data_IF_064591063037
#
_entry.id   IF_064591063037
#
_cell.length_a   1.000
_cell.length_b   1.000
_cell.length_c   1.000
_cell.angle_alpha   90.00
_cell.angle_beta   90.00
_cell.angle_gamma   90.00
#
_symmetry.space_group_name_H-M   'P 1'
#
loop_
_entity.id
_entity.type
_entity.pdbx_description
1 polymer ?
#
# COMPACT_ATOMS: atom_id res chain seq x y z
N UNK A 1 8.16 13.68 8.37
CA UNK A 1 9.17 13.21 7.67
C UNK A 1 8.81 13.36 6.30
N UNK A 2 9.69 14.46 5.87
CA UNK A 2 9.26 14.77 4.25
C UNK A 2 10.87 14.49 3.51
N UNK A 3 10.71 13.88 2.33
CA UNK A 3 11.22 13.30 1.38
C UNK A 3 10.89 14.28 -0.01
N UNK A 4 11.57 14.37 -0.54
CA UNK A 4 11.84 14.65 -2.34
C UNK A 4 10.95 13.44 -3.09
N UNK A 5 9.91 14.15 -3.84
CA UNK A 5 9.77 12.68 -5.14
C UNK A 5 10.90 12.30 -5.68
N UNK A 6 10.92 11.15 -5.77
CA UNK A 6 12.00 10.32 -6.75
C UNK A 6 13.20 10.06 -5.89
N UNK A 7 13.61 10.50 -4.85
CA UNK A 7 14.68 10.22 -3.87
C UNK A 7 14.26 8.86 -3.33
N UNK A 8 15.68 7.96 -2.88
CA UNK A 8 15.19 6.94 -2.63
C UNK A 8 14.63 6.75 -1.02
N UNK A 9 14.00 5.57 -1.02
CA UNK A 9 12.90 5.83 0.25
C UNK A 9 13.95 5.23 1.42
N UNK A 10 13.48 6.01 2.28
CA UNK A 10 15.20 5.26 3.58
C UNK A 10 14.61 5.82 5.24
N UNK A 11 12.99 5.77 5.38
CA UNK A 11 12.88 5.77 6.18
C UNK A 11 12.59 4.58 6.98
N UNK A 12 12.46 3.66 6.21
CA UNK A 12 12.48 2.27 6.82
C UNK A 12 13.24 1.01 5.68
N UNK A 13 13.48 0.25 6.10
CA UNK A 13 14.22 -1.16 5.20
C UNK A 13 12.87 -1.63 5.02
N UNK A 14 13.18 -2.74 3.75
CA UNK A 14 12.44 -2.80 2.89
C UNK A 14 12.83 -4.29 2.36
N UNK A 15 12.89 -5.20 2.00
CA UNK A 15 12.88 -6.13 0.99
C UNK A 15 13.08 -5.56 -0.76
N UNK A 16 12.56 -4.73 -0.91
CA UNK A 16 12.83 -4.11 -2.44
C UNK A 16 13.28 -2.91 -2.19
N UNK A 17 13.76 -1.77 -3.13
CA UNK A 17 14.26 -0.94 -3.19
C UNK A 17 12.89 -0.05 -3.77
N UNK A 18 12.90 1.18 -3.27
CA UNK A 18 11.48 1.55 -2.58
C UNK A 18 12.19 3.66 -3.32
N UNK A 19 10.79 4.32 -4.30
CA UNK A 19 11.38 5.84 -3.83
C UNK A 19 9.94 6.27 -3.57
N UNK A 20 10.41 7.31 -2.94
CA UNK A 20 9.50 8.49 -2.07
C UNK A 20 8.48 8.74 -3.45
N UNK A 21 7.24 8.80 -2.80
CA UNK A 21 6.03 10.20 -3.26
C UNK A 21 5.40 10.58 -1.98
N UNK A 22 4.91 11.88 -1.98
CA UNK A 22 4.22 12.51 -1.47
C UNK A 22 4.77 12.98 -0.25
N UNK A 23 5.63 12.14 0.26
CA UNK A 23 6.18 12.42 1.85
C UNK A 23 6.60 13.85 1.81
N UNK A 24 5.68 14.90 2.03
CA UNK A 24 5.70 16.43 2.04
C UNK A 24 5.53 16.83 3.44
N UNK A 25 6.54 18.05 3.84
CA UNK A 25 6.63 18.56 5.13
C UNK A 25 6.84 20.26 4.72
N UNK A 26 7.10 20.61 5.81
CA UNK A 26 7.17 22.33 5.64
C UNK A 26 8.54 22.75 5.34
N UNK A 27 9.95 21.73 5.65
CA UNK A 27 10.79 22.30 4.64
C UNK A 27 10.96 22.04 3.46
N UNK A 28 10.28 21.29 2.54
CA UNK A 28 10.16 21.26 0.81
C UNK A 28 9.16 21.76 0.39
N UNK A 29 7.85 22.07 1.27
CA UNK A 29 6.46 22.31 1.31
C UNK A 29 5.84 21.53 -0.04
N UNK A 30 4.91 21.82 0.06
CA UNK A 30 4.18 20.73 -1.28
C UNK A 30 4.88 21.57 -2.95
N UNK A 31 5.06 19.49 -3.51
CA UNK A 31 6.28 19.68 -4.80
C UNK A 31 4.38 19.45 -5.59
N UNK A 32 5.13 20.14 -7.08
CA UNK A 32 4.82 20.38 -8.13
C UNK A 32 3.35 20.97 -7.85
N UNK A 33 3.06 22.31 -6.82
CA UNK A 33 2.06 23.06 -6.73
C UNK A 33 2.08 23.92 -7.99
N UNK A 34 3.03 24.36 -8.50
CA UNK A 34 3.05 25.19 -9.80
C UNK A 34 2.37 24.51 -11.30
N UNK A 35 1.84 23.00 -11.47
CA UNK A 35 1.74 22.61 -12.33
C UNK A 35 0.42 22.68 -12.31
N UNK A 36 -0.10 22.52 -13.97
CA UNK A 36 -1.91 22.49 -13.96
C UNK A 36 -1.95 21.61 -13.25
N UNK A 37 -3.73 21.61 -12.89
CA UNK A 37 -4.19 20.71 -11.95
C UNK A 37 -4.23 18.97 -12.74
N UNK A 38 -4.47 18.06 -11.84
CA UNK A 38 -3.81 16.65 -11.86
C UNK A 38 -5.22 16.21 -13.03
N UNK A 39 -5.20 15.54 -13.99
CA UNK A 39 -6.87 15.25 -14.72
C UNK A 39 -7.36 13.91 -13.71
N UNK A 40 -8.59 14.44 -14.17
CA UNK A 40 -9.53 13.60 -13.77
C UNK A 40 -9.44 11.89 -13.41
N UNK A 41 -8.83 11.50 -15.10
CA UNK A 41 -8.60 9.89 -14.73
C UNK A 41 -7.59 9.82 -13.79
N UNK A 42 -6.13 10.52 -14.20
CA UNK A 42 -4.80 10.08 -13.07
C UNK A 42 -4.90 10.28 -11.54
N UNK A 43 -6.41 11.37 -11.32
CA UNK A 43 -6.79 11.15 -9.63
C UNK A 43 -8.22 9.69 -9.54
N UNK A 44 -8.72 9.56 -10.22
CA UNK A 44 -9.50 8.24 -10.25
C UNK A 44 -8.01 7.22 -10.47
N UNK A 45 -7.14 6.73 -11.06
CA UNK A 45 -6.33 6.40 -11.20
C UNK A 45 -5.46 5.96 -9.84
N UNK A 46 -4.95 6.89 -9.15
CA UNK A 46 -4.38 6.81 -7.82
C UNK A 46 -5.25 6.21 -6.76
N UNK A 47 -5.96 6.84 -6.82
CA UNK A 47 -7.25 6.46 -6.17
C UNK A 47 -7.76 4.93 -5.71
N UNK A 48 -7.48 4.30 -7.07
CA UNK A 48 -7.93 2.98 -7.72
C UNK A 48 -6.63 1.78 -7.26
N UNK A 49 -5.34 2.91 -7.51
CA UNK A 49 -4.11 1.91 -6.96
C UNK A 49 -4.07 1.81 -5.33
N UNK A 50 -4.49 2.80 -4.36
CA UNK A 50 -4.10 3.53 -3.04
C UNK A 50 -5.10 2.28 -2.10
N UNK A 51 -5.24 1.38 -2.62
CA UNK A 51 -5.86 -0.22 -2.00
C UNK A 51 -5.71 -0.50 -1.02
N UNK A 52 -4.69 -0.80 -0.54
CA UNK A 52 -4.41 -1.89 0.72
C UNK A 52 -2.93 -0.76 1.59
N UNK A 53 -3.49 -0.22 2.58
CA UNK A 53 -2.36 0.43 3.53
C UNK A 53 -1.66 -0.57 3.82
N UNK A 54 -0.18 -0.33 4.22
CA UNK A 54 0.84 -0.94 4.52
C UNK A 54 1.39 -0.37 5.74
N UNK A 55 2.32 -1.27 6.23
CA UNK A 55 3.38 -0.58 6.94
C UNK A 55 2.95 0.14 8.35
N UNK A 56 1.24 0.09 8.76
CA UNK A 56 0.85 0.60 9.40
C UNK A 56 1.86 0.49 11.18
N UNK A 57 1.78 2.26 11.82
CA UNK A 57 2.59 2.25 12.86
C UNK A 57 1.91 3.13 13.95
N UNK A 58 2.24 2.52 15.08
CA UNK A 58 1.49 3.47 16.72
C UNK A 58 1.57 4.79 16.56
N UNK A 59 2.15 5.31 15.61
CA UNK A 59 2.19 6.31 15.98
C UNK A 59 1.79 7.48 14.49
N UNK A 60 1.35 7.95 14.46
CA UNK A 60 0.58 9.09 13.54
C UNK A 60 0.95 10.60 12.93
N UNK A 61 1.10 10.64 11.70
CA UNK A 61 1.72 12.31 11.42
C UNK A 61 0.45 13.18 10.94
N UNK A 62 0.72 13.80 11.67
CA UNK A 62 -0.69 15.05 11.28
C UNK A 62 0.35 16.26 10.41
N UNK A 63 -0.70 15.99 9.09
CA UNK A 63 -0.80 17.09 8.25
C UNK A 63 -0.34 18.60 8.56
N UNK A 64 0.48 18.75 8.27
CA UNK A 64 1.44 20.18 8.67
C UNK A 64 0.56 21.30 8.03
N UNK A 65 -0.21 21.41 6.71
CA UNK A 65 -0.76 22.21 5.87
C UNK A 65 -1.95 22.22 5.49
N UNK A 66 -2.67 21.54 6.68
CA UNK A 66 -4.03 22.08 7.40
C UNK A 66 -4.06 22.94 8.50
N UNK A 67 -5.48 23.73 8.69
CA UNK A 67 -5.40 24.31 10.16
C UNK A 67 -5.60 23.53 11.45
N UNK A 68 -4.80 23.99 12.21
CA UNK A 68 -4.64 22.68 13.68
C UNK A 68 -5.51 21.82 13.61
N UNK A 69 -7.27 22.35 13.93
CA UNK A 69 -8.50 22.00 14.02
C UNK A 69 -9.28 20.94 12.99
N UNK A 70 -8.53 20.94 12.04
CA UNK A 70 -9.03 20.50 10.62
C UNK A 70 -7.65 19.56 10.01
N UNK A 71 -6.63 19.06 10.53
CA UNK A 71 -5.71 18.26 10.73
C UNK A 71 -5.64 16.58 10.36
N UNK A 72 -5.95 16.50 9.07
CA UNK A 72 -5.61 15.02 8.81
C UNK A 72 -4.66 14.33 9.29
N UNK A 73 -5.11 13.47 9.66
CA UNK A 73 -4.14 12.13 10.53
C UNK A 73 -3.91 10.76 9.25
N UNK A 74 -2.29 10.32 9.14
CA UNK A 74 -2.14 9.50 8.86
C UNK A 74 -0.97 8.50 9.33
N UNK A 75 -1.11 6.85 9.33
CA UNK A 75 -0.42 5.64 10.36
C UNK A 75 0.68 5.11 9.16
N UNK A 76 0.33 4.89 7.60
CA UNK A 76 0.38 3.92 6.93
C UNK A 76 0.74 4.37 5.56
N UNK A 77 1.64 3.51 4.98
CA UNK A 77 1.85 3.72 3.44
C UNK A 77 1.32 3.05 2.57
N UNK A 78 1.01 3.45 0.97
CA UNK A 78 1.10 2.93 0.08
C UNK A 78 2.30 2.32 -0.57
N UNK A 79 2.13 1.26 -1.10
CA UNK A 79 3.39 0.76 -2.25
C UNK A 79 2.68 0.66 -3.53
N UNK A 80 3.20 0.99 -4.41
CA UNK A 80 2.54 1.25 -5.75
C UNK A 80 4.06 0.57 -6.64
N UNK A 81 3.36 -0.77 -7.27
CA UNK A 81 4.15 -1.63 -8.28
C UNK A 81 3.82 -1.51 -9.67
N UNK A 82 4.61 -0.92 -10.45
CA UNK A 82 4.92 -0.79 -11.47
C UNK A 82 5.16 -1.81 -12.56
N UNK A 83 4.67 -1.82 -13.99
CA UNK A 83 5.12 -2.79 -15.11
C UNK A 83 6.16 -2.70 -15.15
N UNK A 84 7.04 -0.96 -15.28
CA UNK A 84 8.47 -1.59 -15.44
C UNK A 84 9.62 -1.69 -14.67
N UNK A 85 9.05 -2.35 -13.24
CA UNK A 85 9.79 -2.94 -12.48
C UNK A 85 9.97 -2.00 -11.26
N UNK A 86 9.57 -0.34 -11.28
CA UNK A 86 9.51 0.14 -9.92
C UNK A 86 8.94 0.32 -9.62
N UNK A 87 9.29 0.62 -8.27
CA UNK A 87 8.54 0.59 -6.50
C UNK A 87 8.07 1.60 -6.18
N UNK A 88 7.26 2.71 -5.55
CA UNK A 88 7.16 3.61 -4.82
C UNK A 88 6.34 3.36 -3.68
N UNK A 89 6.93 4.64 -2.67
CA UNK A 89 6.30 4.17 -1.16
C UNK A 89 5.74 5.67 -0.97
N UNK A 90 4.81 5.63 -0.96
CA UNK A 90 3.33 7.14 -0.33
C UNK A 90 2.93 7.04 0.81
N UNK A 91 2.77 7.86 1.62
CA UNK A 91 2.08 8.14 2.64
C UNK A 91 0.68 7.73 2.17
N UNK A 92 -0.15 6.88 3.78
CA UNK A 92 -1.93 7.32 3.88
C UNK A 92 -2.42 8.42 3.10
N UNK A 93 -1.85 9.84 3.50
CA UNK A 93 -2.51 10.82 3.00
C UNK A 93 -2.09 11.40 1.53
N UNK A 94 -1.37 10.94 1.03
CA UNK A 94 -0.85 11.29 -0.37
C UNK A 94 -2.12 11.75 -1.23
N UNK A 95 -3.82 11.02 -0.67
CA UNK A 95 -4.91 11.11 -1.50
C UNK A 95 -5.44 12.95 -0.64
N UNK A 96 -4.81 12.83 0.33
CA UNK A 96 -5.31 14.22 0.84
C UNK A 96 -4.50 15.32 0.38
N UNK A 97 -3.18 15.21 0.28
CA UNK A 97 -2.42 16.42 -0.22
C UNK A 97 -2.74 16.48 -1.55
N UNK A 98 -3.41 15.84 -2.75
CA UNK A 98 -3.37 15.38 -3.61
C UNK A 98 -4.99 16.37 -3.93
N UNK A 99 -6.18 16.18 -3.20
CA UNK A 99 -7.19 17.16 -2.88
C UNK A 99 -7.08 18.39 -2.68
N UNK A 100 -6.26 18.59 -1.17
CA UNK A 100 -6.50 19.94 -0.64
C UNK A 100 -5.59 20.44 -0.46
N UNK A 101 -4.34 20.27 -0.63
CA UNK A 101 -3.20 20.70 -0.82
C UNK A 101 -2.05 21.01 -2.19
N UNK A 102 -3.01 20.66 -3.08
CA UNK A 102 -2.67 20.61 -4.66
C UNK A 102 -1.56 20.07 -5.05
N UNK A 103 -1.16 19.10 -4.45
CA UNK A 103 0.45 18.23 -4.69
C UNK A 103 -0.03 17.45 -6.44
N UNK A 104 1.09 17.60 -6.55
CA UNK A 104 1.07 17.02 -8.01
C UNK A 104 2.02 15.88 -8.33
N UNK A 105 2.38 14.51 -7.92
CA UNK A 105 3.56 13.71 -8.42
C UNK A 105 3.81 13.61 -9.26
N UNK A 106 5.06 12.90 -9.61
CA UNK A 106 6.28 13.29 -11.00
C UNK A 106 5.54 12.40 -12.22
N UNK A 107 5.52 13.21 -13.04
CA UNK A 107 4.99 12.73 -14.52
C UNK A 107 5.20 11.11 -14.46
N UNK A 108 6.65 11.05 -14.11
CA UNK A 108 7.09 9.60 -14.55
C UNK A 108 6.64 8.21 -13.93
N UNK A 109 5.76 8.33 -12.45
CA UNK A 109 5.20 7.79 -11.69
C UNK A 109 3.61 7.55 -11.66
N UNK A 110 3.16 8.98 -12.46
CA UNK A 110 1.88 8.78 -13.24
C UNK A 110 2.31 8.14 -14.67
N UNK A 111 2.91 8.14 -15.26
CA UNK A 111 3.15 7.37 -16.75
C UNK A 111 3.09 6.00 -16.14
N UNK A 112 3.77 5.63 -15.52
CA UNK A 112 4.11 3.64 -14.91
C UNK A 112 2.64 3.84 -14.16
N UNK A 113 2.11 4.35 -13.58
CA UNK A 113 0.41 3.81 -13.40
C UNK A 113 -0.66 3.93 -14.40
N UNK A 114 -0.05 4.66 -15.57
CA UNK A 114 -1.12 4.40 -16.75
C UNK A 114 -0.92 3.67 -17.43
N UNK A 115 0.39 2.53 -17.51
CA UNK A 115 0.98 1.48 -18.24
C UNK A 115 0.01 0.44 -17.68
N UNK A 116 -1.55 0.03 -18.90
CA UNK A 116 -2.13 -1.20 -18.32
C UNK A 116 -1.72 -2.11 -18.59
N UNK A 117 -1.93 -3.21 -17.48
CA UNK A 117 -1.10 -4.64 -17.45
C UNK A 117 -1.87 -5.04 -15.84
N UNK A 118 -1.55 -6.19 -16.13
CA UNK A 118 -1.22 -6.70 -14.58
C UNK A 118 0.19 -7.48 -14.47
N UNK A 119 0.43 -7.28 -13.16
CA UNK A 119 1.63 -7.65 -12.96
C UNK A 119 1.94 -9.16 -13.20
N UNK A 120 2.83 -9.19 -13.61
CA UNK A 120 3.18 -10.66 -14.06
C UNK A 120 4.47 -11.05 -12.59
N UNK A 121 4.19 -12.54 -12.50
CA UNK A 121 5.01 -12.83 -11.95
C UNK A 121 6.72 -12.54 -11.74
N UNK A 122 7.15 -12.10 -11.05
CA UNK A 122 8.73 -11.86 -11.18
C UNK A 122 9.16 -11.75 -9.84
N UNK A 123 11.00 -11.33 -9.89
CA UNK A 123 11.94 -11.15 -9.18
C UNK A 123 11.29 -10.67 -7.16
N UNK A 124 10.22 -9.08 -7.71
CA UNK A 124 9.74 -8.72 -6.75
C UNK A 124 8.77 -9.77 -5.74
N UNK A 125 7.63 -10.14 -6.49
CA UNK A 125 6.84 -11.21 -6.05
C UNK A 125 7.57 -12.30 -5.14
N UNK A 126 9.03 -12.89 -6.21
CA UNK A 126 9.25 -14.26 -5.47
C UNK A 126 10.52 -13.86 -4.35
N UNK A 127 10.70 -12.39 -4.30
CA UNK A 127 10.96 -11.84 -2.69
C UNK A 127 10.61 -11.62 -1.98
N UNK A 128 9.34 -11.25 -2.40
CA UNK A 128 8.19 -11.12 -1.31
C UNK A 128 7.52 -12.44 -0.72
N UNK A 129 7.21 -13.59 -1.70
CA UNK A 129 6.88 -14.63 -1.05
C UNK A 129 8.10 -15.49 -0.31
N UNK A 130 8.96 -15.53 -0.73
CA UNK A 130 10.32 -16.15 0.07
C UNK A 130 10.47 -15.26 1.74
N UNK A 131 10.61 -13.82 1.86
CA UNK A 131 10.07 -13.01 3.00
C UNK A 131 9.54 -13.88 3.93
N UNK A 132 7.84 -13.69 3.24
CA UNK A 132 6.27 -14.69 3.97
C UNK A 132 6.62 -15.41 4.32
N UNK A 133 6.87 -16.50 3.76
CA UNK A 133 6.90 -17.72 4.12
C UNK A 133 8.53 -18.29 5.20
N UNK A 134 9.29 -17.57 5.63
CA UNK A 134 10.75 -17.33 6.16
C UNK A 134 10.46 -17.47 7.31
N UNK A 135 10.03 -17.98 8.69
CA UNK A 135 9.45 -17.89 9.80
C UNK A 135 10.54 -17.04 10.64
N UNK A 136 12.04 -17.11 9.89
CA UNK A 136 13.34 -16.53 10.83
C UNK A 136 13.16 -14.87 10.03
N UNK A 137 12.47 -14.73 8.92
CA UNK A 137 12.33 -13.15 8.56
C UNK A 137 12.12 -12.27 9.73
N UNK A 138 12.46 -10.93 9.24
CA UNK A 138 12.01 -9.58 10.23
C UNK A 138 10.35 -9.44 10.00
N UNK A 139 9.90 -9.86 11.24
CA UNK A 139 8.26 -9.81 11.15
C UNK A 139 7.54 -8.86 10.90
N UNK A 140 8.44 -7.51 10.20
CA UNK A 140 8.04 -6.25 9.91
C UNK A 140 7.54 -6.46 8.22
N UNK A 141 8.67 -7.40 7.27
CA UNK A 141 8.80 -7.84 5.95
C UNK A 141 7.70 -8.73 5.81
N UNK A 142 7.51 -9.97 6.71
CA UNK A 142 6.63 -11.05 6.65
C UNK A 142 5.49 -10.06 6.15
N UNK A 143 4.77 -9.33 7.66
CA UNK A 143 3.70 -8.37 7.36
C UNK A 143 3.38 -7.48 6.38
N UNK A 144 4.40 -6.70 6.02
CA UNK A 144 4.31 -5.90 4.88
C UNK A 144 3.76 -7.17 3.23
N UNK A 145 4.81 -8.93 3.08
CA UNK A 145 4.25 -9.19 2.11
C UNK A 145 3.25 -9.28 1.86
N UNK A 146 2.42 -10.22 3.18
CA UNK A 146 1.22 -10.08 2.96
C UNK A 146 0.32 -9.33 2.55
N UNK A 147 0.02 -7.82 2.72
CA UNK A 147 0.04 -7.07 1.93
C UNK A 147 0.09 -6.54 0.31
N UNK A 148 1.12 -6.89 0.07
CA UNK A 148 1.58 -6.64 -1.31
C UNK A 148 1.72 -7.48 -2.06
N UNK A 149 1.37 -9.06 -1.45
CA UNK A 149 1.60 -10.37 -2.61
C UNK A 149 0.29 -9.97 -3.91
N UNK A 150 -0.94 -9.43 -3.38
CA UNK A 150 -1.94 -9.57 -3.86
C UNK A 150 -1.93 -8.84 -5.16
N UNK A 151 -0.69 -7.81 -5.40
CA UNK A 151 -0.52 -6.97 -6.11
C UNK A 151 -0.53 -7.72 -7.83
N UNK A 152 -0.06 -8.88 -7.44
CA UNK A 152 0.43 -10.49 -8.31
C UNK A 152 -0.78 -10.90 -8.34
N UNK A 153 -1.61 -11.01 -8.93
CA UNK A 153 -3.17 -11.79 -9.13
C UNK A 153 -2.56 -13.15 -9.69
N UNK A 154 -1.66 -13.60 -9.03
CA UNK A 154 -0.99 -15.42 -9.21
C UNK A 154 -1.76 -16.19 -7.99
N UNK A 155 -1.85 -17.05 -8.32
CA UNK A 155 -1.95 -18.76 -7.52
C UNK A 155 -1.29 -18.41 -6.48
N UNK A 156 0.58 -18.45 -6.76
CA UNK A 156 1.37 -18.60 -5.57
C UNK A 156 1.43 -17.23 -4.56
N UNK A 157 0.72 -16.21 -5.41
CA UNK A 157 0.49 -15.07 -4.34
C UNK A 157 -0.81 -15.58 -3.06
N UNK A 158 -1.76 -16.07 -3.74
CA UNK A 158 -2.69 -16.62 -2.79
C UNK A 158 -2.51 -17.79 -1.79
N UNK A 159 -1.67 -18.60 -2.41
CA UNK A 159 -1.14 -19.83 -1.46
C UNK A 159 -0.18 -19.17 -0.45
N UNK A 160 0.60 -18.45 -0.57
CA UNK A 160 1.51 -17.21 0.28
C UNK A 160 0.59 -16.82 1.55
N UNK A 161 -0.64 -15.83 0.85
CA UNK A 161 -1.25 -15.46 1.86
C UNK A 161 -2.25 -16.41 2.78
N UNK A 162 -2.51 -17.27 1.85
CA UNK A 162 -3.41 -18.79 2.77
C UNK A 162 -2.02 -19.26 3.73
N UNK A 163 -1.18 -19.60 3.83
CA UNK A 163 0.02 -19.92 4.63
C UNK A 163 0.17 -18.92 5.89
N UNK A 164 0.02 -17.75 5.23
CA UNK A 164 0.37 -16.62 6.53
C UNK A 164 -1.05 -16.54 7.37
N UNK A 165 -2.56 -17.06 6.80
CA UNK A 165 -3.81 -16.97 7.52
C UNK A 165 -3.45 -18.42 8.52
N UNK A 166 -2.90 -19.39 8.18
CA UNK A 166 -2.38 -20.62 9.37
C UNK A 166 -1.30 -20.20 10.15
N UNK A 167 -0.48 -19.11 10.06
CA UNK A 167 0.70 -18.78 11.11
C UNK A 167 0.18 -18.02 11.90
N UNK A 168 0.71 -18.65 13.57
CA UNK A 168 -0.31 -18.18 14.37
C UNK A 168 0.51 -16.63 14.43
N UNK A 169 1.58 -16.61 14.20
CA UNK A 169 2.03 -15.01 14.78
C UNK A 169 1.62 -14.26 13.78
N UNK A 170 1.20 -14.10 12.35
CA UNK A 170 1.27 -13.32 11.75
C UNK A 170 -0.83 -13.34 12.14
N UNK A 171 -1.55 -14.50 12.19
CA UNK A 171 -2.69 -14.49 12.32
C UNK A 171 -3.40 -13.56 13.73
N UNK A 172 -2.31 -13.65 14.19
CA UNK A 172 -3.20 -12.76 15.50
C UNK A 172 -2.13 -11.35 15.55
N UNK A 173 -1.62 -10.65 14.39
CA UNK A 173 -0.86 -9.35 14.53
C UNK A 173 -1.40 -8.77 13.11
N UNK A 174 -1.70 -9.63 11.90
CA UNK A 174 -2.15 -8.93 11.03
C UNK A 174 -3.40 -9.75 10.31
N UNK A 175 -4.31 -10.06 11.32
CA UNK A 175 -5.84 -11.01 10.92
C UNK A 175 -6.36 -10.27 9.76
N UNK A 176 -6.83 -8.80 10.33
CA UNK A 176 -7.40 -7.96 8.98
C UNK A 176 -7.31 -7.63 7.84
N UNK A 177 -5.76 -7.90 7.73
CA UNK A 177 -4.87 -7.74 6.57
C UNK A 177 -4.52 -9.01 5.90
N UNK A 178 -4.69 -9.97 6.73
CA UNK A 178 -4.37 -11.15 5.73
C UNK A 178 -5.79 -11.59 5.55
N UNK A 179 -6.68 -11.17 5.96
CA UNK A 179 -8.63 -11.11 5.59
C UNK A 179 -8.70 -10.32 4.20
N UNK A 180 -7.94 -9.06 4.30
CA UNK A 180 -8.45 -7.95 3.18
C UNK A 180 -7.24 -8.59 1.63
N UNK A 181 -5.96 -9.12 2.27
CA UNK A 181 -5.18 -9.58 1.20
C UNK A 181 -6.04 -11.01 0.56
N UNK A 182 -6.61 -11.70 1.50
CA UNK A 182 -7.37 -12.67 0.67
C UNK A 182 -8.29 -12.50 -0.38
N UNK A 183 -8.80 -11.54 0.40
CA UNK A 183 -10.27 -11.07 -0.92
C UNK A 183 -9.65 -10.04 -1.86
N UNK A 184 -8.69 -10.06 -1.91
CA UNK A 184 -7.38 -9.58 -2.56
C UNK A 184 -7.47 -10.23 -3.99
N UNK A 185 -6.96 -11.40 -3.44
CA UNK A 185 -6.79 -12.53 -4.11
C UNK A 185 -7.54 -13.36 -4.93
N UNK A 186 -8.93 -13.81 -4.09
CA UNK A 186 -10.14 -14.51 -4.56
C UNK A 186 -11.31 -13.71 -4.96
N UNK A 187 -11.51 -12.64 -4.54
CA UNK A 187 -12.68 -11.93 -4.97
C UNK A 187 -13.53 -12.46 -3.43
N UNK A 188 -14.79 -12.38 -4.26
CA UNK A 188 -16.66 -12.90 -3.48
C UNK A 188 -16.39 -14.01 -3.12
N UNK A 189 -15.83 -15.12 -3.42
CA UNK A 189 -15.89 -16.45 -3.28
C UNK A 189 -15.77 -17.13 -1.92
N UNK A 190 -15.12 -16.03 -0.55
CA UNK A 190 -14.62 -16.48 0.57
C UNK A 190 -15.38 -17.05 1.86
N UNK A 191 -15.04 -17.75 2.14
CA UNK A 191 -16.64 -17.66 3.43
C UNK A 191 -15.49 -17.49 4.69
N UNK A 192 -15.74 -16.40 5.65
CA UNK A 192 -14.94 -15.93 6.20
C UNK A 192 -15.34 -16.77 7.71
N UNK A 193 -16.12 -17.37 7.97
CA UNK A 193 -16.61 -18.58 8.98
C UNK A 193 -15.20 -19.46 8.87
N UNK A 194 -14.79 -20.13 7.78
CA UNK A 194 -13.83 -20.70 7.79
C UNK A 194 -12.76 -20.65 8.26
N UNK A 195 -11.99 -19.17 8.60
CA UNK A 195 -11.40 -18.46 9.13
C UNK A 195 -10.98 -18.14 10.82
N UNK A 196 -10.22 -17.78 11.66
CA UNK A 196 -10.47 -17.09 12.62
C UNK A 196 -11.23 -15.91 12.69
N UNK A 197 -12.17 -15.07 13.96
CA UNK A 197 -12.49 -14.28 13.57
C UNK A 197 -11.93 -12.81 13.49
N UNK A 198 -10.80 -12.71 13.38
CA UNK A 198 -10.03 -11.56 13.23
C UNK A 198 -9.58 -11.44 11.49
N UNK A 199 -9.31 -12.60 10.94
CA UNK A 199 -9.60 -12.77 9.51
C UNK A 199 -10.75 -12.34 9.02
N UNK A 200 -12.03 -12.96 9.30
CA UNK A 200 -12.90 -13.05 9.30
C UNK A 200 -13.55 -12.10 9.02
N UNK A 201 -13.12 -10.78 10.05
CA UNK A 201 -13.73 -9.64 9.96
C UNK A 201 -12.90 -8.52 8.79
N UNK A 202 -11.61 -9.30 8.42
CA UNK A 202 -10.73 -8.24 7.63
C UNK A 202 -11.62 -8.79 6.14
N UNK A 203 -11.97 -9.85 6.19
CA UNK A 203 -12.69 -10.52 5.10
C UNK A 203 -14.14 -9.80 4.63
N UNK A 204 -15.13 -9.43 5.63
CA UNK A 204 -15.87 -8.89 5.21
C UNK A 204 -15.69 -7.29 5.18
N UNK A 205 -14.81 -6.93 6.10
CA UNK A 205 -14.33 -5.40 5.91
C UNK A 205 -13.88 -5.02 4.46
N UNK A 206 -13.05 -6.05 3.93
CA UNK A 206 -12.69 -5.78 2.15
C UNK A 206 -14.18 -5.80 1.34
N UNK A 207 -15.04 -6.34 1.75
CA UNK A 207 -16.14 -6.69 1.12
C UNK A 207 -17.18 -5.25 0.96
N UNK A 208 -17.38 -4.45 2.25
CA UNK A 208 -18.09 -3.58 2.43
C UNK A 208 -17.09 -2.29 1.64
N UNK A 209 -15.52 -2.24 1.67
CA UNK A 209 -15.12 -0.95 1.13
C UNK A 209 -15.54 -1.56 -0.74
N UNK A 210 -15.48 -2.35 -1.02
CA UNK A 210 -15.60 -2.89 -2.52
C UNK A 210 -16.97 -2.07 -2.78
N UNK A 211 -18.14 -2.18 -2.12
CA UNK A 211 -19.23 -1.85 -3.06
C UNK A 211 -19.84 -0.43 -2.42
N UNK A 212 -19.06 0.66 -2.08
CA UNK A 212 -19.06 1.96 -1.67
C UNK A 212 -17.93 2.63 -3.14
#
# INVERSE_FOLDING_TARGET
>A
MEYLDLSPYEYRSFPLPLRNVGWLGTEWGVQGVDLPPLAAADLQLLRSASRLLGSVTLGTHRCEFCPEDAAVTGNGEYRYYLLNGDVYCAPEMVLHYLGDHGYRPPDVFLQGLRETGELEWDDRAERLRKVLLDPEADLGFRCAAVVDLPNWRDARALDAVQFAAHDEELAVIMGVEIGQSLVACLGDDLRAEDYPSTIGYGIDHARRLRRE
#
